data_IF_988509799783
#
_entry.id   IF_988509799783
#
_cell.length_a   1.000
_cell.length_b   1.000
_cell.length_c   1.000
_cell.angle_alpha   90.00
_cell.angle_beta   90.00
_cell.angle_gamma   90.00
#
_symmetry.space_group_name_H-M   'P 1'
#
loop_
_entity.id
_entity.type
_entity.pdbx_description
1 polymer ?
#
# COMPACT_ATOMS: atom_id res chain seq x y z
N UNK A 1 10.09 21.61 24.61
CA UNK A 1 9.52 20.41 23.83
C UNK A 1 10.96 19.41 23.31
N UNK A 2 10.77 18.22 23.41
CA UNK A 2 12.13 17.66 22.77
C UNK A 2 12.16 17.62 21.37
N UNK A 3 13.36 17.39 20.38
CA UNK A 3 13.35 17.86 18.92
C UNK A 3 12.06 16.38 18.16
N UNK A 4 11.89 15.33 19.29
CA UNK A 4 10.55 14.51 18.64
C UNK A 4 9.37 15.23 18.98
N UNK A 5 8.69 15.78 19.99
CA UNK A 5 7.67 16.26 19.88
C UNK A 5 7.38 17.70 18.63
N UNK A 6 8.67 18.34 18.66
CA UNK A 6 8.44 19.45 17.96
C UNK A 6 8.45 18.81 16.45
N UNK A 7 9.18 17.67 15.79
CA UNK A 7 8.76 17.28 14.52
C UNK A 7 7.38 16.57 14.68
N UNK A 8 7.00 15.62 15.44
CA UNK A 8 5.35 14.92 15.52
C UNK A 8 4.38 16.61 15.66
N UNK A 9 4.68 17.81 16.13
CA UNK A 9 3.86 18.90 16.13
C UNK A 9 3.92 18.92 14.85
N UNK A 10 4.79 19.26 13.94
CA UNK A 10 4.60 20.07 12.84
C UNK A 10 4.32 19.09 11.63
N UNK A 11 4.60 17.60 11.84
CA UNK A 11 4.03 16.72 11.05
C UNK A 11 2.32 16.71 11.22
N UNK A 12 2.03 16.88 12.30
CA UNK A 12 0.15 17.37 12.58
C UNK A 12 -0.33 18.98 12.01
N UNK A 13 0.73 19.69 11.58
CA UNK A 13 0.19 21.68 11.11
C UNK A 13 0.28 20.94 9.95
N UNK A 14 1.29 19.98 9.13
CA UNK A 14 1.14 19.79 7.96
C UNK A 14 0.73 19.00 7.21
N UNK A 15 0.11 17.91 7.87
CA UNK A 15 -1.48 17.14 7.58
C UNK A 15 -2.20 17.97 7.72
N UNK A 16 -2.78 19.51 8.70
CA UNK A 16 -4.14 20.22 8.36
C UNK A 16 -3.66 20.94 7.24
N UNK A 17 -2.44 21.35 7.03
CA UNK A 17 -2.65 22.18 5.74
C UNK A 17 -2.32 21.12 4.13
N UNK A 18 -2.22 20.08 4.32
CA UNK A 18 -2.31 19.56 3.22
C UNK A 18 -1.14 19.07 2.50
N UNK A 19 0.26 19.81 3.28
CA UNK A 19 0.99 19.33 2.78
C UNK A 19 2.18 18.33 3.35
N UNK A 20 2.04 17.50 2.57
CA UNK A 20 2.33 15.92 2.87
C UNK A 20 4.05 16.27 2.62
N UNK A 21 4.10 16.42 1.46
CA UNK A 21 5.76 16.21 1.44
C UNK A 21 6.76 16.50 2.66
N UNK A 22 6.41 17.84 3.51
CA UNK A 22 6.73 18.63 4.81
C UNK A 22 6.42 17.65 5.94
N UNK A 23 5.06 16.89 6.06
CA UNK A 23 4.97 16.03 6.70
C UNK A 23 5.68 14.50 6.60
N UNK A 24 6.23 14.44 5.60
CA UNK A 24 7.29 13.42 5.29
C UNK A 24 8.68 13.48 5.78
N UNK A 25 8.80 14.81 5.84
CA UNK A 25 10.47 15.31 6.20
C UNK A 25 10.22 15.50 7.85
N UNK A 26 8.97 15.94 8.12
CA UNK A 26 9.10 15.95 9.70
C UNK A 26 9.27 14.70 10.32
N UNK A 27 8.36 13.52 9.86
CA UNK A 27 8.13 11.63 10.36
C UNK A 27 9.79 11.06 10.05
N UNK A 28 10.17 11.86 8.88
CA UNK A 28 11.68 10.35 8.88
C UNK A 28 12.87 11.01 10.12
N UNK A 29 12.76 12.72 10.58
CA UNK A 29 13.45 13.31 11.93
C UNK A 29 13.09 12.30 12.48
N UNK A 30 11.27 12.37 13.34
CA UNK A 30 10.97 11.32 14.01
C UNK A 30 11.74 9.43 14.20
N UNK A 31 11.45 9.01 12.87
CA UNK A 31 11.95 7.97 12.57
C UNK A 31 13.43 7.74 12.68
N UNK A 32 14.20 8.49 12.60
CA UNK A 32 15.98 8.29 12.40
C UNK A 32 16.60 9.17 13.99
N UNK A 33 15.29 8.73 14.90
CA UNK A 33 15.54 8.88 16.67
C UNK A 33 16.34 7.09 17.29
N UNK A 34 16.05 6.14 16.12
CA UNK A 34 16.03 4.99 16.47
C UNK A 34 15.48 4.54 17.38
N UNK A 35 14.43 4.87 17.76
CA UNK A 35 13.43 4.40 19.17
C UNK A 35 12.00 3.93 18.60
N UNK A 36 11.45 3.64 18.86
CA UNK A 36 10.20 2.83 18.77
C UNK A 36 8.99 3.76 18.72
N UNK A 37 8.38 3.55 17.55
CA UNK A 37 7.30 4.89 17.32
C UNK A 37 6.39 4.17 17.75
N UNK A 38 5.26 5.64 18.65
CA UNK A 38 4.03 5.26 19.29
C UNK A 38 3.11 4.88 17.92
N UNK A 39 1.69 4.42 18.07
CA UNK A 39 1.13 4.32 17.08
C UNK A 39 0.61 5.06 16.46
N UNK A 40 -0.07 6.81 16.84
CA UNK A 40 -0.01 7.87 16.29
C UNK A 40 0.89 8.37 15.84
N UNK A 41 2.26 8.24 15.89
CA UNK A 41 3.91 8.40 15.11
C UNK A 41 3.26 7.51 13.74
N UNK A 42 3.27 6.59 14.10
CA UNK A 42 3.33 5.75 13.21
C UNK A 42 2.26 5.83 11.91
N UNK A 43 0.85 5.95 12.52
CA UNK A 43 -0.24 6.33 11.35
C UNK A 43 0.54 7.68 10.80
N UNK A 44 0.94 9.11 11.21
CA UNK A 44 1.29 10.08 10.81
C UNK A 44 2.37 9.78 9.69
N UNK A 45 3.60 8.79 9.95
CA UNK A 45 4.19 8.16 9.14
C UNK A 45 3.37 7.86 7.64
N UNK A 46 2.60 6.78 7.95
CA UNK A 46 2.04 6.28 6.81
C UNK A 46 0.90 6.95 6.22
N UNK A 47 -0.03 8.12 6.78
CA UNK A 47 -0.53 8.82 6.30
C UNK A 47 0.35 9.99 5.36
N UNK A 48 1.45 10.09 6.18
CA UNK A 48 2.22 11.03 5.10
C UNK A 48 2.97 10.62 3.54
N UNK A 49 3.63 9.52 3.76
CA UNK A 49 3.86 8.86 2.57
C UNK A 49 2.65 8.10 1.31
N UNK A 50 1.82 7.55 1.79
CA UNK A 50 0.49 7.40 1.56
C UNK A 50 -0.32 8.42 0.51
N UNK A 51 -0.43 10.14 1.18
CA UNK A 51 -0.91 10.92 0.38
C UNK A 51 0.24 11.40 -1.16
N UNK A 52 1.91 11.33 -0.60
CA UNK A 52 2.88 11.64 -1.45
C UNK A 52 3.12 10.43 -2.77
N UNK A 53 2.54 9.86 -2.36
CA UNK A 53 2.69 8.31 -3.31
C UNK A 53 1.63 7.72 -4.22
N UNK A 54 0.28 8.19 -3.37
CA UNK A 54 -1.43 8.32 -3.94
C UNK A 54 -0.90 9.02 -5.23
N UNK A 55 -1.02 10.03 -5.20
CA UNK A 55 -1.03 11.68 -6.02
C UNK A 55 -0.02 10.62 -7.48
N UNK A 56 1.23 10.47 -6.96
CA UNK A 56 2.26 10.07 -8.16
C UNK A 56 1.71 9.14 -9.12
N UNK A 57 1.06 7.87 -8.04
CA UNK A 57 0.50 6.88 -8.77
C UNK A 57 -1.14 7.08 -9.87
N UNK A 58 -1.62 8.17 -9.07
CA UNK A 58 -2.63 8.45 -10.22
C UNK A 58 -2.42 9.27 -11.16
N UNK A 59 -1.76 10.46 -11.17
CA UNK A 59 -0.88 10.70 -12.51
C UNK A 59 -0.01 9.86 -13.14
N UNK A 60 0.33 8.70 -13.02
CA UNK A 60 1.56 7.94 -13.83
C UNK A 60 0.25 7.13 -14.18
N UNK A 61 -0.57 6.17 -13.76
CA UNK A 61 -1.83 5.61 -14.37
C UNK A 61 -2.97 6.72 -15.50
N UNK A 62 -3.11 8.07 -15.11
CA UNK A 62 -3.64 8.95 -16.18
C UNK A 62 -2.56 8.87 -17.64
N UNK A 63 -1.28 9.07 -17.07
CA UNK A 63 -0.23 9.64 -18.06
C UNK A 63 -0.45 7.73 -18.70
N UNK A 64 0.08 6.65 -18.74
CA UNK A 64 0.28 5.49 -18.88
C UNK A 64 -1.09 5.12 -19.84
N UNK A 65 -2.56 5.56 -19.23
CA UNK A 65 -3.64 5.41 -20.29
C UNK A 65 -3.58 6.57 -21.54
N UNK A 66 -3.02 7.42 -21.10
CA UNK A 66 -2.88 8.46 -22.38
C UNK A 66 -1.85 8.19 -23.52
N UNK A 67 -0.59 7.66 -22.90
CA UNK A 67 0.30 6.91 -23.85
C UNK A 67 -0.60 6.20 -24.74
N UNK A 68 -1.40 5.03 -24.32
CA UNK A 68 -1.86 3.84 -24.83
C UNK A 68 -2.97 4.60 -25.73
N UNK A 69 -3.78 5.39 -25.75
CA UNK A 69 -4.44 5.97 -26.67
C UNK A 69 -3.95 6.57 -27.84
N UNK A 70 -2.95 7.42 -27.69
CA UNK A 70 -1.94 7.99 -28.93
C UNK A 70 -1.21 7.03 -29.38
N UNK A 71 -0.58 5.80 -29.10
CA UNK A 71 0.12 4.71 -29.96
C UNK A 71 -1.01 4.12 -30.68
N UNK A 72 -2.25 4.39 -30.61
CA UNK A 72 -3.20 3.92 -31.53
C UNK A 72 -3.51 4.65 -32.60
N UNK A 73 -2.59 6.21 -32.23
CA UNK A 73 -3.03 7.12 -33.55
C UNK A 73 -2.30 7.61 -34.33
N UNK A 74 -0.95 7.12 -33.96
CA UNK A 74 0.11 7.20 -35.17
C UNK A 74 0.92 8.42 -34.95
N UNK A 75 0.85 9.32 -34.01
CA UNK A 75 1.79 10.70 -33.69
C UNK A 75 2.87 10.49 -33.20
N UNK A 76 3.87 10.39 -33.41
CA UNK A 76 5.26 9.82 -33.27
C UNK A 76 5.72 11.16 -32.51
N UNK A 77 5.96 12.56 -32.87
CA UNK A 77 6.54 13.56 -32.00
C UNK A 77 5.55 13.89 -30.46
N UNK A 78 4.21 13.64 -30.73
CA UNK A 78 3.19 13.56 -29.35
C UNK A 78 3.33 12.48 -28.40
N UNK A 79 3.91 11.18 -29.01
CA UNK A 79 3.77 10.34 -27.87
C UNK A 79 6.03 9.86 -27.50
N UNK A 80 6.51 10.84 -28.01
CA UNK A 80 7.79 10.83 -27.22
C UNK A 80 7.84 12.02 -26.04
N UNK A 81 7.13 12.98 -26.60
CA UNK A 81 6.65 13.99 -25.09
C UNK A 81 6.05 13.60 -23.91
N UNK A 82 4.78 12.19 -24.26
CA UNK A 82 4.18 11.81 -23.13
C UNK A 82 5.03 10.36 -22.75
N UNK A 83 6.09 9.63 -23.48
CA UNK A 83 7.13 9.05 -22.96
C UNK A 83 8.24 9.45 -21.68
N UNK A 84 8.49 10.80 -22.29
CA UNK A 84 8.67 12.00 -21.56
C UNK A 84 8.45 12.06 -20.01
N UNK A 85 7.68 12.55 -20.03
CA UNK A 85 6.66 12.55 -18.96
C UNK A 85 6.39 11.26 -17.85
N UNK A 86 6.18 10.39 -18.52
CA UNK A 86 5.80 9.46 -18.23
C UNK A 86 7.22 9.16 -17.05
N UNK A 87 7.97 9.19 -17.72
CA UNK A 87 9.61 8.62 -17.44
C UNK A 87 9.69 9.26 -15.93
N UNK A 88 9.77 10.96 -15.88
CA UNK A 88 9.80 11.55 -15.02
C UNK A 88 9.04 11.13 -13.94
N UNK A 89 7.35 10.77 -13.90
CA UNK A 89 6.60 10.60 -12.54
C UNK A 89 7.21 9.33 -12.53
N UNK A 90 7.71 8.56 -13.31
CA UNK A 90 8.18 7.16 -12.78
C UNK A 90 9.41 7.39 -11.74
N UNK A 91 10.45 8.22 -12.18
CA UNK A 91 11.78 8.55 -11.61
C UNK A 91 10.97 8.80 -9.87
N UNK A 92 9.93 9.88 -9.70
CA UNK A 92 9.63 10.21 -8.58
C UNK A 92 8.72 9.71 -7.34
N UNK A 93 7.98 8.44 -8.48
CA UNK A 93 7.75 7.14 -8.09
C UNK A 93 8.59 6.45 -7.12
N UNK A 94 10.13 5.63 -7.94
CA UNK A 94 11.07 5.08 -7.73
C UNK A 94 11.68 5.92 -6.38
N UNK A 95 11.64 7.05 -6.42
CA UNK A 95 12.78 8.26 -5.34
C UNK A 95 11.78 7.86 -4.17
N UNK A 96 10.40 8.51 -4.12
CA UNK A 96 9.63 8.40 -2.82
C UNK A 96 10.08 6.77 -2.42
N UNK A 97 9.58 5.93 -3.11
CA UNK A 97 9.43 4.07 -2.55
C UNK A 97 10.46 4.22 -2.15
N UNK A 98 11.91 4.49 -2.30
CA UNK A 98 13.28 3.79 -2.17
C UNK A 98 13.59 4.82 -1.15
N UNK A 99 13.09 6.05 -0.79
CA UNK A 99 12.85 6.81 0.34
C UNK A 99 12.56 6.26 1.75
N UNK A 100 11.22 5.53 1.91
CA UNK A 100 10.35 4.76 2.48
C UNK A 100 11.05 3.73 3.02
N UNK A 101 11.43 2.97 2.30
CA UNK A 101 12.20 1.47 2.42
C UNK A 101 13.76 1.80 2.92
N UNK A 102 13.80 2.80 2.75
CA UNK A 102 15.36 3.42 3.62
C UNK A 102 15.65 3.53 4.98
N UNK A 103 14.07 4.15 5.33
CA UNK A 103 13.58 4.62 6.20
C UNK A 103 13.18 2.98 6.98
N UNK A 104 12.32 2.21 6.46
CA UNK A 104 11.90 1.20 7.14
C UNK A 104 13.08 -0.07 7.43
N UNK A 105 14.24 0.67 6.83
CA UNK A 105 15.06 -0.98 6.61
C UNK A 105 16.68 -0.32 7.70
N UNK A 106 16.37 0.79 7.75
CA UNK A 106 17.71 1.26 8.41
C UNK A 106 17.10 1.99 9.64
N UNK A 107 15.91 2.23 10.03
CA UNK A 107 15.37 2.62 11.35
C UNK A 107 13.89 1.91 11.96
N UNK A 108 13.07 1.61 11.12
CA UNK A 108 11.72 1.28 11.95
C UNK A 108 11.83 -0.24 11.56
N UNK A 109 12.24 -1.27 10.82
CA UNK A 109 11.99 -2.28 11.40
C UNK A 109 13.16 -3.12 12.44
N UNK A 110 14.50 -2.28 12.87
CA UNK A 110 15.16 -2.72 13.77
C UNK A 110 14.71 -2.08 15.24
N UNK A 111 13.77 -1.53 15.00
CA UNK A 111 13.18 -0.65 16.19
C UNK A 111 12.03 -1.26 16.70
N UNK A 112 11.40 -2.22 15.63
CA UNK A 112 10.23 -2.67 16.55
C UNK A 112 10.05 -3.89 17.29
N UNK A 113 9.34 -3.53 18.52
CA UNK A 113 9.34 -4.65 19.21
C UNK A 113 8.26 -5.21 19.43
N UNK A 114 7.12 -4.72 18.98
CA UNK A 114 5.90 -5.40 19.05
C UNK A 114 5.07 -6.00 18.24
N UNK A 115 4.47 -7.29 18.15
CA UNK A 115 4.09 -7.80 16.23
C UNK A 115 3.21 -6.74 15.75
N UNK A 116 2.70 -5.89 16.42
CA UNK A 116 2.04 -4.99 15.82
C UNK A 116 2.67 -4.28 14.89
N UNK A 117 3.81 -3.33 15.71
CA UNK A 117 4.40 -2.47 14.71
C UNK A 117 5.43 -3.27 13.84
N UNK A 118 5.76 -4.27 13.94
CA UNK A 118 6.87 -5.53 12.79
C UNK A 118 5.57 -6.06 11.63
N UNK A 119 4.85 -6.40 11.82
CA UNK A 119 3.52 -6.05 10.96
C UNK A 119 3.51 -5.14 10.24
N UNK A 120 2.91 -3.58 10.69
CA UNK A 120 2.95 -3.11 10.50
C UNK A 120 3.96 -2.39 9.23
N UNK A 121 5.24 -2.45 9.47
CA UNK A 121 6.07 -2.01 8.65
C UNK A 121 6.46 -3.24 7.84
N UNK A 122 6.68 -4.39 7.90
CA UNK A 122 6.90 -5.22 6.85
C UNK A 122 5.92 -5.26 6.08
N UNK A 123 4.16 -4.93 6.20
CA UNK A 123 3.18 -4.65 5.46
C UNK A 123 3.55 -3.45 4.55
N UNK A 124 3.84 -2.37 4.91
CA UNK A 124 4.22 -1.03 4.54
C UNK A 124 5.48 -1.19 3.32
N UNK A 125 6.65 -2.01 3.78
CA UNK A 125 7.97 -2.50 3.00
C UNK A 125 6.88 -3.37 1.73
N UNK A 126 6.23 -4.32 1.95
CA UNK A 126 5.83 -5.14 0.60
C UNK A 126 4.92 -4.14 0.12
N UNK A 127 4.49 -3.08 0.56
CA UNK A 127 3.26 -2.39 -0.45
C UNK A 127 4.57 -1.06 -1.38
N UNK A 128 4.98 -0.46 -0.54
CA UNK A 128 6.48 -0.23 -1.65
C UNK A 128 7.44 -0.33 -3.04
N UNK A 129 7.56 -1.69 -2.22
CA UNK A 129 7.98 -3.14 -3.27
C UNK A 129 6.91 -3.47 -4.70
N UNK A 130 5.38 -3.24 -3.99
CA UNK A 130 4.67 -3.56 -5.13
C UNK A 130 4.29 -2.66 -5.97
N UNK A 131 3.92 -1.16 -5.39
CA UNK A 131 4.27 0.03 -6.16
C UNK A 131 5.63 0.37 -7.35
N UNK A 132 6.81 -0.39 -6.96
CA UNK A 132 7.83 -0.61 -7.34
C UNK A 132 7.58 -1.76 -8.25
N UNK A 133 6.99 -2.24 -8.27
CA UNK A 133 6.91 -3.68 -9.25
C UNK A 133 5.15 -3.19 -10.14
N UNK A 134 4.39 -2.14 -9.89
CA UNK A 134 3.27 -1.41 -10.82
C UNK A 134 4.51 -1.10 -12.11
N UNK A 135 5.06 -0.55 -11.80
CA UNK A 135 5.73 0.34 -13.37
C UNK A 135 7.18 -0.24 -13.78
N UNK A 136 7.60 -1.11 -12.84
CA UNK A 136 9.15 -1.42 -13.59
C UNK A 136 9.04 -2.59 -14.78
N UNK A 137 9.48 -2.86 -15.22
CA UNK A 137 10.32 -3.47 -16.37
C UNK A 137 11.06 -4.49 -16.45
N UNK A 138 11.26 -5.59 -16.82
CA UNK A 138 12.33 -6.57 -17.27
C UNK A 138 12.64 -7.20 -15.59
N UNK A 139 13.94 -7.13 -15.26
CA UNK A 139 14.40 -7.36 -13.98
C UNK A 139 14.26 -6.69 -12.80
N UNK A 140 14.29 -5.36 -13.35
CA UNK A 140 13.71 -4.61 -12.38
C UNK A 140 12.59 -4.90 -10.97
N UNK A 141 11.34 -5.45 -12.43
CA UNK A 141 9.58 -5.71 -12.14
C UNK A 141 9.65 -7.16 -11.45
N UNK A 142 10.63 -7.88 -11.98
CA UNK A 142 10.73 -9.50 -11.27
C UNK A 142 11.60 -9.45 -9.74
N UNK A 143 12.36 -8.41 -9.43
CA UNK A 143 13.18 -8.05 -8.07
C UNK A 143 12.06 -7.21 -7.30
N UNK A 144 11.20 -6.43 -7.64
CA UNK A 144 10.33 -5.42 -6.85
C UNK A 144 9.41 -6.70 -6.73
N UNK A 145 8.92 -7.67 -7.34
CA UNK A 145 7.35 -8.34 -6.99
C UNK A 145 8.13 -9.50 -6.31
N UNK A 146 9.70 -9.88 -5.70
CA UNK A 146 10.15 -10.95 -4.89
C UNK A 146 10.40 -10.29 -3.38
N UNK A 147 10.99 -8.90 -3.47
CA UNK A 147 11.20 -7.93 -2.54
C UNK A 147 9.74 -8.12 -2.04
N UNK A 148 8.48 -7.76 -2.29
CA UNK A 148 7.31 -7.17 -1.99
C UNK A 148 6.60 -8.80 -1.44
N UNK A 149 6.97 -10.05 -2.06
CA UNK A 149 6.60 -11.34 -1.48
C UNK A 149 7.09 -11.42 -0.55
N UNK A 150 8.41 -11.44 -0.33
CA UNK A 150 9.09 -11.57 0.72
C UNK A 150 9.03 -10.91 2.11
N UNK A 151 8.32 -9.62 1.82
CA UNK A 151 7.90 -8.56 2.95
C UNK A 151 6.39 -8.93 3.46
N UNK A 152 5.31 -9.58 2.93
CA UNK A 152 4.19 -9.57 2.79
C UNK A 152 4.21 -10.93 3.32
N UNK A 153 5.38 -12.24 3.04
CA UNK A 153 5.45 -13.28 3.68
C UNK A 153 5.56 -13.50 5.20
N UNK A 154 6.68 -12.59 5.61
CA UNK A 154 7.56 -12.12 7.03
C UNK A 154 6.09 -11.20 7.94
N UNK A 155 5.31 -10.74 6.78
CA UNK A 155 4.17 -9.84 7.22
C UNK A 155 3.27 -11.19 8.00
N UNK A 156 3.35 -11.36 6.97
CA UNK A 156 1.62 -12.88 7.87
C UNK A 156 1.99 -13.51 8.47
N UNK A 157 3.54 -14.16 8.37
CA UNK A 157 4.31 -14.93 9.89
C UNK A 157 3.67 -14.43 11.20
N UNK A 158 4.35 -13.61 10.76
CA UNK A 158 3.82 -13.13 12.72
C UNK A 158 2.60 -12.23 13.05
N UNK A 159 1.95 -11.99 11.82
CA UNK A 159 0.36 -11.79 11.86
C UNK A 159 -0.22 -13.15 12.34
N UNK A 160 0.01 -13.91 11.43
CA UNK A 160 -0.99 -15.27 11.76
C UNK A 160 -0.70 -15.82 13.45
N UNK A 161 0.67 -15.26 14.22
CA UNK A 161 1.02 -15.53 15.55
C UNK A 161 0.40 -14.70 16.21
N UNK A 162 0.52 -13.47 16.11
CA UNK A 162 0.40 -12.17 17.31
C UNK A 162 -0.70 -11.61 16.94
N UNK A 163 -1.69 -11.65 16.00
CA UNK A 163 -2.62 -10.80 16.10
C UNK A 163 -4.00 -11.59 15.76
N UNK A 164 -4.69 -11.29 16.31
CA UNK A 164 -6.34 -12.01 16.03
C UNK A 164 -6.73 -11.90 14.45
N UNK A 165 -7.59 -12.61 13.84
CA UNK A 165 -7.90 -12.74 12.40
C UNK A 165 -9.00 -10.96 12.11
N UNK A 166 -9.72 -10.31 13.45
CA UNK A 166 -10.14 -9.26 13.33
C UNK A 166 -9.23 -8.07 13.08
N UNK A 167 -7.98 -8.74 13.42
CA UNK A 167 -7.00 -7.32 13.83
C UNK A 167 -7.24 -6.32 12.81
N UNK A 168 -7.25 -5.22 12.73
CA UNK A 168 -7.28 -4.35 11.30
C UNK A 168 -5.76 -4.28 10.32
N UNK A 169 -4.82 -4.73 11.13
CA UNK A 169 -3.69 -4.50 10.34
C UNK A 169 -3.67 -5.84 9.88
N UNK A 170 -3.79 -7.09 10.94
CA UNK A 170 -3.72 -8.03 9.57
C UNK A 170 -4.70 -8.62 8.62
N UNK A 171 -6.37 -7.96 8.83
CA UNK A 171 -7.14 -7.66 7.68
C UNK A 171 -6.68 -6.70 6.23
N UNK A 172 -5.71 -5.71 6.74
CA UNK A 172 -5.28 -4.83 5.75
C UNK A 172 -3.92 -5.33 5.22
N UNK A 173 -3.03 -6.26 6.08
CA UNK A 173 -2.05 -6.96 5.15
C UNK A 173 -2.95 -7.96 4.11
N UNK A 174 -3.66 -8.64 4.51
CA UNK A 174 -4.67 -9.66 3.85
C UNK A 174 -5.05 -8.93 2.30
N UNK A 175 -5.57 -8.11 2.62
CA UNK A 175 -6.27 -7.28 1.79
C UNK A 175 -5.07 -6.66 0.54
N UNK A 176 -3.91 -6.04 0.90
CA UNK A 176 -3.51 -5.57 -0.09
C UNK A 176 -1.97 -6.79 -0.39
N UNK A 177 -2.11 -8.08 0.55
CA UNK A 177 -1.61 -8.94 -0.26
C UNK A 177 -1.97 -10.18 -1.62
N UNK A 178 -3.65 -9.97 -1.62
CA UNK A 178 -4.40 -10.63 -2.22
C UNK A 178 -4.09 -9.57 -3.27
N UNK A 179 -4.03 -7.96 -3.20
CA UNK A 179 -4.42 -7.08 -5.11
C UNK A 179 -2.97 -7.90 -5.17
N UNK A 180 -1.65 -7.71 -4.41
CA UNK A 180 -0.61 -8.30 -4.80
C UNK A 180 -0.72 -10.05 -5.77
N UNK A 181 -1.13 -10.55 -5.13
CA UNK A 181 -0.99 -11.76 -5.67
C UNK A 181 -1.97 -11.82 -7.15
N UNK A 182 -3.39 -10.94 -7.25
CA UNK A 182 -3.99 -10.58 -8.81
C UNK A 182 -3.06 -10.07 -9.73
N UNK A 183 -2.61 -8.34 -9.19
CA UNK A 183 -2.08 -7.56 -10.03
C UNK A 183 -0.59 -7.97 -10.64
N UNK A 184 0.34 -8.45 -9.52
CA UNK A 184 1.37 -7.83 -9.65
C UNK A 184 2.14 -9.46 -10.25
N UNK A 185 1.32 -10.61 -9.78
CA UNK A 185 1.84 -11.92 -9.88
C UNK A 185 1.02 -12.81 -11.04
N UNK A 186 0.17 -12.53 -11.04
CA UNK A 186 -1.45 -12.76 -12.03
C UNK A 186 -1.54 -14.34 -12.04
N UNK A 187 -1.80 -14.26 -10.68
CA UNK A 187 -2.33 -15.49 -9.85
C UNK A 187 -3.27 -15.53 -9.08
N UNK A 188 -4.35 -15.00 -9.74
CA UNK A 188 -6.00 -14.61 -9.01
C UNK A 188 -6.43 -15.66 -8.75
N UNK A 189 -6.07 -17.24 -8.66
CA UNK A 189 -6.62 -17.87 -7.51
C UNK A 189 -6.27 -17.97 -6.57
N UNK A 190 -4.82 -17.68 -5.93
CA UNK A 190 -4.41 -17.28 -4.89
C UNK A 190 -4.69 -15.90 -4.09
N UNK A 191 -5.27 -14.85 -4.87
CA UNK A 191 -5.43 -13.56 -4.35
C UNK A 191 -6.40 -13.94 -4.20
N UNK A 192 -8.14 -14.74 -4.52
CA UNK A 192 -9.07 -15.13 -3.90
C UNK A 192 -8.99 -16.25 -2.90
N UNK A 193 -8.33 -17.30 -2.94
CA UNK A 193 -7.85 -18.00 -1.53
C UNK A 193 -7.68 -17.41 -0.15
N UNK A 194 -6.59 -16.30 -0.41
CA UNK A 194 -5.98 -15.16 0.40
C UNK A 194 -7.21 -14.42 1.03
N UNK A 195 -7.68 -13.94 -0.02
CA UNK A 195 -8.93 -12.86 0.69
C UNK A 195 -10.24 -13.46 1.45
N UNK A 196 -10.51 -14.70 0.84
CA UNK A 196 -11.56 -15.38 1.04
C UNK A 196 -11.28 -16.42 2.70
N UNK A 197 -10.20 -16.67 2.39
CA UNK A 197 -9.36 -17.07 3.89
C UNK A 197 -9.88 -16.42 5.36
N UNK A 198 -9.02 -14.58 4.76
CA UNK A 198 -9.06 -13.53 6.01
C UNK A 198 -9.95 -13.09 6.07
N UNK A 199 -11.19 -13.22 5.30
CA UNK A 199 -13.30 -12.62 5.39
C UNK A 199 -13.90 -14.17 6.17
N UNK A 200 -13.60 -14.97 5.79
CA UNK A 200 -14.14 -16.38 6.34
C UNK A 200 -13.29 -16.57 7.75
N UNK A 201 -12.35 -16.42 8.50
CA UNK A 201 -11.45 -16.34 9.79
C UNK A 201 -11.94 -15.23 10.27
N UNK A 202 -12.34 -14.01 9.78
CA UNK A 202 -12.64 -12.83 10.27
C UNK A 202 -14.12 -12.64 11.24
N UNK A 203 -14.93 -13.32 9.92
CA UNK A 203 -16.41 -13.33 10.22
C UNK A 203 -16.36 -14.50 11.81
N UNK A 204 -15.69 -15.40 11.68
CA UNK A 204 -15.70 -16.49 12.81
C UNK A 204 -15.43 -15.50 14.57
N UNK A 205 -14.60 -14.76 14.46
CA UNK A 205 -14.38 -13.52 15.51
C UNK A 205 -15.15 -13.03 15.78
N UNK A 206 -16.17 -12.27 14.84
CA UNK A 206 -16.30 -10.67 14.93
C UNK A 206 -16.96 -10.55 16.00
N UNK A 207 -18.31 -11.76 16.60
CA UNK A 207 -18.71 -11.24 17.52
C UNK A 207 -18.37 -10.75 18.90
N UNK A 208 -16.40 -11.20 19.01
CA UNK A 208 -15.79 -10.57 20.10
C UNK A 208 -15.18 -9.24 20.27
N UNK A 209 -15.44 -8.55 18.72
CA UNK A 209 -15.10 -6.98 18.90
C UNK A 209 -15.30 -6.78 19.97
N UNK A 210 -15.18 -5.09 20.39
CA UNK A 210 -15.15 -3.80 20.78
C UNK A 210 -15.85 -2.91 19.79
N UNK A 211 -16.57 -1.76 20.05
CA UNK A 211 -17.42 -1.16 19.07
C UNK A 211 -16.66 -0.39 18.23
N UNK A 212 -15.30 0.26 19.29
CA UNK A 212 -14.18 1.04 17.97
C UNK A 212 -13.64 -0.05 17.52
N UNK A 213 -13.47 -1.12 17.61
CA UNK A 213 -12.73 -2.06 16.48
C UNK A 213 -13.38 -2.61 15.57
N UNK A 214 -14.64 -2.66 15.97
CA UNK A 214 -15.32 -3.30 14.97
C UNK A 214 -15.42 -2.38 13.26
N UNK A 215 -15.05 -1.29 13.68
CA UNK A 215 -15.73 -0.15 12.60
C UNK A 215 -15.10 -0.20 11.57
N UNK A 216 -13.33 -0.35 12.16
CA UNK A 216 -12.29 -0.53 11.52
C UNK A 216 -12.15 -1.89 10.77
N UNK A 217 -12.66 -2.80 11.44
CA UNK A 217 -12.30 -4.48 11.16
C UNK A 217 -13.52 -4.15 9.67
N UNK A 218 -14.57 -4.11 9.72
CA UNK A 218 -15.96 -4.11 8.64
C UNK A 218 -15.69 -3.22 7.69
N UNK A 219 -15.40 -2.11 7.98
CA UNK A 219 -14.30 -1.54 6.72
C UNK A 219 -13.75 -2.55 5.86
N UNK A 220 -12.25 -3.02 6.66
CA UNK A 220 -11.42 -3.56 5.60
C UNK A 220 -12.47 -5.18 4.97
N UNK A 221 -13.06 -5.80 5.95
CA UNK A 221 -13.81 -6.94 5.06
C UNK A 221 -14.70 -6.62 4.09
N UNK A 222 -15.32 -5.43 4.19
CA UNK A 222 -15.40 -4.84 3.15
C UNK A 222 -15.11 -5.00 1.81
N UNK A 223 -14.04 -4.25 1.67
CA UNK A 223 -12.89 -3.65 1.00
C UNK A 223 -12.49 -5.49 -0.14
N UNK A 224 -12.21 -6.53 1.40
CA UNK A 224 -11.81 -7.93 0.97
C UNK A 224 -13.35 -8.54 0.03
N UNK A 225 -14.37 -7.95 0.49
CA UNK A 225 -15.76 -8.61 -0.59
C UNK A 225 -15.62 -7.76 -1.81
N UNK A 226 -15.18 -6.61 -1.89
CA UNK A 226 -15.34 -6.23 -3.20
C UNK A 226 -14.73 -6.29 -3.95
N UNK A 227 -13.35 -7.12 -3.63
CA UNK A 227 -12.23 -7.23 -4.62
C UNK A 227 -12.72 -9.00 -4.73
N UNK A 228 -13.40 -9.23 -4.36
CA UNK A 228 -13.72 -10.68 -4.66
C UNK A 228 -14.36 -11.23 -5.08
N UNK A 229 -15.67 -10.25 -5.25
CA UNK A 229 -16.94 -9.54 -6.33
C UNK A 229 -16.50 -9.58 -7.89
N UNK A 230 -15.57 -8.27 -7.74
CA UNK A 230 -14.66 -8.28 -8.83
C UNK A 230 -14.23 -9.20 -9.24
N UNK A 231 -13.16 -9.90 -8.86
CA UNK A 231 -12.15 -11.37 -9.57
C UNK A 231 -13.04 -12.56 -9.73
N UNK A 232 -14.16 -12.63 -8.96
CA UNK A 232 -14.90 -13.59 -9.46
C UNK A 232 -15.61 -13.55 -10.88
N UNK A 233 -16.46 -12.03 -11.07
CA UNK A 233 -16.81 -12.02 -12.49
C UNK A 233 -16.12 -12.09 -13.68
N UNK A 234 -15.06 -11.63 -13.52
CA UNK A 234 -13.71 -11.25 -14.19
C UNK A 234 -13.13 -13.10 -14.63
N UNK A 235 -13.02 -13.91 -14.09
CA UNK A 235 -13.20 -15.18 -13.86
C UNK A 235 -14.54 -16.07 -14.73
N UNK A 236 -15.37 -15.22 -14.56
CA UNK A 236 -16.66 -16.43 -14.97
C UNK A 236 -16.80 -15.57 -16.42
N UNK A 237 -16.28 -15.13 -17.01
CA UNK A 237 -16.26 -14.29 -18.51
C UNK A 237 -17.33 -13.36 -19.27
N UNK A 238 -18.66 -13.67 -17.66
CA UNK A 238 -19.59 -12.49 -18.54
C UNK A 238 -19.00 -11.25 -18.72
N UNK A 239 -18.54 -10.83 -19.98
CA UNK A 239 -17.78 -10.34 -20.70
C UNK A 239 -18.74 -8.96 -20.73
N UNK A 240 -18.49 -7.75 -20.11
CA UNK A 240 -18.37 -6.33 -20.99
C UNK A 240 -16.90 -6.29 -21.16
N UNK A 241 -16.41 -5.32 -22.16
CA UNK A 241 -15.48 -4.90 -22.34
C UNK A 241 -15.03 -3.45 -21.89
N UNK A 242 -15.65 -3.56 -20.30
CA UNK A 242 -15.51 -1.84 -19.46
C UNK A 242 -14.23 -1.94 -18.94
N UNK A 243 -14.10 -0.52 -18.62
CA UNK A 243 -12.78 0.07 -18.30
C UNK A 243 -12.59 -1.25 -16.58
N UNK A 244 -11.23 -1.58 -16.65
CA UNK A 244 -10.81 -2.17 -15.39
C UNK A 244 -10.55 -1.14 -14.42
N UNK A 245 -11.76 -2.31 -13.75
CA UNK A 245 -12.13 -1.01 -12.19
C UNK A 245 -10.75 -1.26 -11.38
N UNK A 246 -10.68 -0.50 -10.64
CA UNK A 246 -9.46 -0.04 -10.03
C UNK A 246 -9.86 -1.36 -8.97
N UNK A 247 -9.15 -1.87 -8.42
CA UNK A 247 -8.95 -2.65 -7.47
C UNK A 247 -8.62 -2.31 -5.82
N UNK A 248 -9.43 -2.48 -5.12
CA UNK A 248 -9.56 -1.72 -3.76
C UNK A 248 -8.28 -2.23 -2.77
N UNK A 249 -7.31 -1.15 -2.59
CA UNK A 249 -6.55 -1.75 -1.21
C UNK A 249 -6.82 -0.72 -0.07
N UNK A 250 -6.27 -0.98 1.08
CA UNK A 250 -5.75 -0.37 2.21
C UNK A 250 -5.34 1.35 1.57
N UNK A 251 -5.25 1.62 0.33
CA UNK A 251 -4.38 3.08 0.32
C UNK A 251 -5.90 3.51 -0.30
N UNK A 252 -6.38 3.17 -1.11
CA UNK A 252 -7.50 3.58 -1.95
C UNK A 252 -8.45 4.09 -0.94
N UNK A 253 -8.62 4.24 0.61
CA UNK A 253 -9.72 4.81 1.28
C UNK A 253 -9.13 5.12 2.52
N UNK A 254 -9.34 6.02 3.15
CA UNK A 254 -9.37 6.66 4.43
C UNK A 254 -9.37 5.73 5.59
N UNK A 255 -8.81 4.68 5.92
CA UNK A 255 -8.70 3.72 6.96
C UNK A 255 -8.04 4.27 7.70
N UNK A 256 -8.14 5.16 9.11
CA UNK A 256 -6.97 5.43 9.75
C UNK A 256 -6.71 4.78 11.41
#
# INVERSE_FOLDING_TARGET
MSEREDNVYKAKLAEQAERYDEMVEAMKKVASLDVELTVEERNLLSVAYKNVIGARRASWRIISSIEQKEENKGAEDKLEMIRTYRSQVEKELRDICSDILGVLDKHLIPCATSGESKVFYYKMKGDYHRYLAEFAMGNDRKEAAENSLVAYKAASDIAMTELPPTHPIRLGLALNFSVFYYEILNSPDRACRLAKAAFDDAIAELDTLSEESYKDSTLIMQLLRDNLTLWTSDMQGDGEAETKEQLQDVEDQDVS
#
